data_IF_136600922476
#
_entry.id   IF_136600922476
#
_cell.length_a   1.000
_cell.length_b   1.000
_cell.length_c   1.000
_cell.angle_alpha   90.00
_cell.angle_beta   90.00
_cell.angle_gamma   90.00
#
_symmetry.space_group_name_H-M   'P 1'
#
loop_
_entity.id
_entity.type
_entity.pdbx_description
1 polymer ?
#
# COMPACT_ATOMS: atom_id res chain seq x y z
N UNK A 1 13.60 28.73 -24.68
CA UNK A 1 14.77 28.39 -24.26
C UNK A 1 14.93 27.39 -23.29
N UNK A 2 15.93 26.34 -23.46
CA UNK A 2 15.75 24.89 -22.51
C UNK A 2 16.40 24.97 -20.62
N UNK A 3 15.69 25.33 -20.18
CA UNK A 3 16.18 25.27 -18.74
C UNK A 3 16.01 24.27 -18.06
N UNK A 4 15.61 22.89 -18.20
CA UNK A 4 15.83 21.72 -17.95
C UNK A 4 17.37 21.56 -18.33
N UNK A 5 18.15 21.95 -19.37
CA UNK A 5 19.13 21.44 -20.52
C UNK A 5 18.88 20.01 -20.96
N UNK A 6 17.73 19.47 -21.18
CA UNK A 6 17.63 18.21 -21.81
C UNK A 6 18.40 18.07 -23.38
N UNK A 7 17.76 19.27 -23.71
CA UNK A 7 18.06 19.36 -25.37
C UNK A 7 19.69 19.04 -25.25
N UNK A 8 20.74 19.06 -24.94
CA UNK A 8 22.27 18.71 -24.70
C UNK A 8 22.27 17.01 -24.81
N UNK A 9 21.15 16.44 -23.92
CA UNK A 9 21.39 15.23 -23.78
C UNK A 9 20.94 14.22 -24.85
N UNK A 10 21.33 14.71 -26.20
CA UNK A 10 21.84 13.89 -27.61
C UNK A 10 21.73 12.32 -27.50
N UNK A 11 22.82 12.14 -26.13
CA UNK A 11 22.70 10.40 -26.19
C UNK A 11 21.15 9.47 -25.78
N UNK A 12 20.31 10.27 -25.49
CA UNK A 12 19.21 10.15 -25.16
C UNK A 12 17.57 10.37 -25.34
N UNK A 13 17.52 11.47 -25.83
CA UNK A 13 16.94 12.73 -25.64
C UNK A 13 16.73 13.00 -27.49
N UNK A 14 15.84 12.57 -28.29
CA UNK A 14 15.44 12.73 -29.55
C UNK A 14 15.10 14.09 -29.84
N UNK A 15 15.93 15.21 -30.37
CA UNK A 15 15.28 16.78 -30.63
C UNK A 15 14.16 16.64 -31.32
N UNK A 16 14.03 15.51 -32.76
CA UNK A 16 12.80 15.70 -33.00
C UNK A 16 11.86 15.48 -32.58
N UNK A 17 11.35 14.10 -31.41
CA UNK A 17 10.43 14.21 -30.50
C UNK A 17 10.07 15.53 -29.44
N UNK A 18 11.65 15.72 -29.12
CA UNK A 18 11.21 16.94 -28.03
C UNK A 18 10.33 18.44 -28.64
N UNK A 19 10.89 18.42 -30.50
CA UNK A 19 10.15 19.84 -31.01
C UNK A 19 8.55 19.47 -30.77
N UNK A 20 8.47 18.80 -31.67
CA UNK A 20 7.21 18.28 -31.86
C UNK A 20 5.93 17.88 -30.67
N UNK A 21 6.58 17.37 -29.57
CA UNK A 21 6.14 17.42 -27.79
C UNK A 21 5.83 18.87 -27.80
N UNK A 22 6.71 19.79 -28.26
CA UNK A 22 6.76 21.39 -27.78
C UNK A 22 5.07 22.02 -28.73
N UNK A 23 5.56 21.72 -29.81
CA UNK A 23 4.28 22.23 -30.92
C UNK A 23 3.05 21.50 -30.75
N UNK A 24 3.11 20.47 -30.46
CA UNK A 24 1.42 20.14 -29.77
C UNK A 24 0.84 20.41 -28.62
N UNK A 25 1.78 21.09 -28.21
CA UNK A 25 1.40 21.50 -26.84
C UNK A 25 1.56 23.06 -26.71
N UNK A 26 2.00 23.96 -27.35
CA UNK A 26 2.26 25.36 -27.74
C UNK A 26 0.58 25.66 -28.45
N UNK A 27 0.07 27.16 -27.72
CA UNK A 27 -0.56 28.08 -28.51
C UNK A 27 -0.91 28.25 -29.66
N UNK A 28 0.30 28.46 -30.34
CA UNK A 28 0.53 29.03 -31.61
C UNK A 28 1.69 28.09 -32.41
N UNK A 29 1.46 27.09 -32.57
CA UNK A 29 2.48 25.99 -33.48
C UNK A 29 3.45 26.61 -34.55
N UNK A 30 3.07 27.46 -35.29
CA UNK A 30 3.17 28.22 -36.58
C UNK A 30 4.37 29.27 -35.90
N UNK A 31 5.15 29.36 -34.99
CA UNK A 31 5.93 30.69 -34.21
C UNK A 31 7.24 29.54 -33.91
N UNK A 32 7.33 29.04 -33.79
CA UNK A 32 8.68 28.02 -33.35
C UNK A 32 9.69 28.12 -35.23
N UNK A 33 10.58 27.89 -34.72
CA UNK A 33 11.99 27.89 -35.66
C UNK A 33 12.29 26.05 -35.54
N UNK A 34 12.63 25.77 -36.59
CA UNK A 34 12.82 24.65 -36.66
C UNK A 34 13.73 23.72 -35.70
N UNK A 35 14.47 24.82 -35.58
CA UNK A 35 15.75 24.43 -33.58
C UNK A 35 15.44 25.71 -32.86
N UNK A 36 14.37 25.39 -32.14
CA UNK A 36 13.52 26.34 -30.96
C UNK A 36 14.52 26.11 -29.52
N UNK A 37 15.50 25.42 -29.31
CA UNK A 37 16.32 25.05 -28.13
C UNK A 37 17.21 25.98 -28.37
N UNK A 38 17.61 26.86 -27.35
CA UNK A 38 18.36 28.34 -27.19
C UNK A 38 18.76 28.05 -25.21
N UNK A 39 20.14 28.18 -25.10
CA UNK A 39 20.06 28.14 -24.19
C UNK A 39 19.91 29.25 -23.30
N UNK A 40 20.01 28.50 -21.62
CA UNK A 40 19.36 29.68 -20.89
C UNK A 40 20.30 30.92 -20.09
N UNK A 41 19.61 31.67 -20.79
CA UNK A 41 20.11 33.67 -20.90
C UNK A 41 18.73 34.41 -19.70
N UNK A 42 19.36 34.58 -18.74
CA UNK A 42 18.42 35.87 -17.95
C UNK A 42 17.74 36.91 -18.11
N UNK A 43 18.58 37.38 -19.74
CA UNK A 43 17.92 38.25 -20.68
C UNK A 43 16.99 38.00 -21.18
N UNK A 44 17.32 36.85 -21.72
CA UNK A 44 16.06 36.74 -22.86
C UNK A 44 14.20 35.84 -22.00
N UNK A 45 14.49 35.21 -20.66
CA UNK A 45 13.47 35.69 -19.56
C UNK A 45 12.81 37.17 -19.50
N UNK A 46 13.36 38.19 -19.25
CA UNK A 46 12.60 39.47 -19.37
C UNK A 46 12.47 39.73 -20.70
N UNK A 47 12.29 39.21 -21.83
CA UNK A 47 11.67 39.72 -22.66
C UNK A 47 10.67 38.58 -23.16
N UNK A 48 10.10 37.70 -22.41
CA UNK A 48 8.73 36.74 -22.64
C UNK A 48 9.20 35.61 -23.06
N UNK A 49 10.39 35.10 -23.06
CA UNK A 49 10.85 33.88 -24.16
C UNK A 49 10.22 32.48 -23.54
N UNK A 50 9.56 31.44 -23.78
CA UNK A 50 8.80 30.50 -23.37
C UNK A 50 10.10 29.63 -22.42
N UNK A 51 9.97 29.08 -21.67
CA UNK A 51 10.72 28.33 -21.37
C UNK A 51 10.47 26.81 -21.18
N UNK A 52 11.42 25.92 -21.44
CA UNK A 52 11.51 24.24 -21.53
C UNK A 52 11.57 23.77 -20.17
N UNK A 53 10.90 23.59 -19.17
CA UNK A 53 11.29 23.69 -17.72
C UNK A 53 11.00 21.80 -17.57
N UNK A 54 11.76 21.27 -15.89
CA UNK A 54 11.48 19.78 -16.01
C UNK A 54 9.98 19.68 -15.58
N UNK A 55 9.28 20.18 -15.44
CA UNK A 55 8.08 19.61 -15.08
C UNK A 55 7.69 19.03 -16.70
N UNK A 56 8.01 20.41 -17.73
CA UNK A 56 7.12 19.91 -19.40
C UNK A 56 8.45 18.85 -19.82
N UNK A 57 9.73 18.38 -19.48
CA UNK A 57 10.38 17.43 -19.38
C UNK A 57 9.70 16.29 -19.15
N UNK A 58 9.07 16.33 -17.84
CA UNK A 58 8.57 15.09 -16.79
C UNK A 58 7.20 14.83 -18.16
N UNK A 59 6.57 15.77 -18.27
CA UNK A 59 5.04 15.44 -19.28
C UNK A 59 5.30 14.71 -20.70
N UNK A 60 6.69 15.02 -21.01
CA UNK A 60 7.19 14.84 -22.65
C UNK A 60 7.85 13.31 -22.57
N UNK A 61 8.43 12.82 -21.33
CA UNK A 61 8.71 11.35 -20.86
C UNK A 61 7.65 10.68 -20.71
N UNK A 62 6.52 11.17 -20.14
CA UNK A 62 5.20 10.59 -20.30
C UNK A 62 4.33 10.38 -21.70
N UNK A 63 4.91 11.33 -22.76
CA UNK A 63 3.88 11.45 -24.07
C UNK A 63 4.35 10.23 -25.10
N UNK A 64 3.12 9.85 -25.60
CA UNK A 64 2.96 8.91 -26.71
C UNK A 64 4.49 9.10 -27.65
N UNK A 65 4.42 10.56 -28.15
CA UNK A 65 5.40 11.01 -29.28
C UNK A 65 6.85 10.41 -28.83
N UNK A 66 7.32 10.75 -27.43
CA UNK A 66 8.62 10.28 -26.99
C UNK A 66 8.66 9.27 -27.01
N UNK A 67 7.80 8.12 -26.17
CA UNK A 67 7.74 6.56 -26.24
C UNK A 67 7.87 6.05 -27.54
N UNK A 68 6.86 6.50 -28.22
CA UNK A 68 7.02 5.29 -29.77
C UNK A 68 8.91 5.89 -30.58
N UNK A 69 9.59 6.50 -30.34
CA UNK A 69 10.81 7.15 -30.71
C UNK A 69 11.67 6.73 -29.40
N UNK A 70 11.47 6.33 -28.43
CA UNK A 70 12.60 6.40 -27.43
C UNK A 70 12.76 4.68 -27.18
N UNK A 71 14.11 4.56 -27.55
CA UNK A 71 14.95 2.72 -27.72
C UNK A 71 15.10 2.46 -26.12
N UNK A 72 15.06 1.14 -26.03
CA UNK A 72 15.61 0.53 -24.56
C UNK A 72 17.34 1.20 -24.40
N UNK A 73 18.26 1.41 -25.83
CA UNK A 73 19.45 1.86 -25.53
C UNK A 73 19.62 3.26 -25.39
N UNK A 74 18.75 3.96 -25.70
CA UNK A 74 18.58 5.37 -24.95
C UNK A 74 17.71 5.68 -24.02
N UNK A 75 17.17 4.04 -23.02
CA UNK A 75 16.78 4.23 -21.63
C UNK A 75 17.83 3.74 -20.33
N UNK A 76 18.67 2.87 -21.52
CA UNK A 76 19.90 2.62 -20.24
C UNK A 76 20.93 4.05 -20.22
N UNK A 77 21.22 4.65 -21.64
CA UNK A 77 21.89 6.13 -21.49
C UNK A 77 21.48 6.67 -20.45
N UNK A 78 20.01 6.88 -20.43
CA UNK A 78 19.37 8.02 -19.94
C UNK A 78 19.29 7.34 -18.20
N UNK A 79 19.38 5.66 -17.66
CA UNK A 79 19.76 5.50 -16.65
C UNK A 79 21.21 6.13 -16.49
N UNK A 80 22.15 6.02 -16.96
CA UNK A 80 24.12 6.30 -16.73
C UNK A 80 24.00 7.62 -16.32
N UNK A 81 22.94 8.34 -17.20
CA UNK A 81 22.82 10.11 -16.79
C UNK A 81 22.19 10.46 -16.17
N UNK A 82 21.36 9.70 -15.41
CA UNK A 82 20.76 10.18 -13.80
C UNK A 82 21.88 9.70 -12.83
N UNK A 83 22.21 8.32 -13.03
CA UNK A 83 23.21 7.66 -11.71
C UNK A 83 24.13 8.46 -11.86
N UNK A 84 25.23 9.54 -13.26
CA UNK A 84 26.08 10.20 -12.70
C UNK A 84 25.86 11.22 -12.40
N UNK A 85 24.72 11.74 -12.17
CA UNK A 85 24.12 13.14 -12.33
C UNK A 85 23.78 13.37 -10.29
N UNK A 86 23.00 11.76 -9.89
CA UNK A 86 22.62 12.06 -8.48
C UNK A 86 23.20 10.82 -7.36
N UNK A 87 24.28 10.22 -8.23
CA UNK A 87 25.13 9.53 -7.45
C UNK A 87 27.07 10.62 -7.25
N UNK A 88 26.96 11.68 -7.71
CA UNK A 88 27.74 12.83 -7.07
C UNK A 88 27.20 13.13 -6.24
N UNK A 89 27.86 13.48 -5.06
CA UNK A 89 27.21 14.04 -3.98
C UNK A 89 27.49 15.65 -4.09
N UNK A 90 27.98 15.92 -5.39
CA UNK A 90 28.44 17.76 -5.09
C UNK A 90 27.98 18.23 -7.00
N UNK A 91 27.27 18.28 -7.33
CA UNK A 91 26.69 18.98 -8.10
C UNK A 91 25.93 20.05 -7.63
N UNK A 92 26.41 21.08 -7.09
CA UNK A 92 24.82 22.18 -7.14
C UNK A 92 24.54 22.54 -8.25
N UNK A 93 23.43 21.59 -9.03
CA UNK A 93 23.38 21.75 -10.51
C UNK A 93 22.14 22.90 -10.41
N UNK A 94 21.66 22.87 -9.86
CA UNK A 94 19.96 24.04 -9.42
C UNK A 94 18.69 22.76 -10.25
N UNK A 95 18.97 21.54 -10.55
CA UNK A 95 17.49 20.48 -10.24
C UNK A 95 16.92 20.82 -9.07
N UNK A 96 15.79 21.01 -8.77
CA UNK A 96 14.95 21.41 -7.82
C UNK A 96 13.86 20.33 -7.75
N UNK A 97 14.00 19.16 -8.33
CA UNK A 97 13.31 18.29 -8.63
C UNK A 97 14.02 16.82 -8.11
N UNK A 98 13.65 15.93 -7.41
CA UNK A 98 14.01 14.54 -6.94
C UNK A 98 13.93 13.65 -7.82
N UNK A 99 15.00 13.16 -7.72
CA UNK A 99 15.01 11.88 -8.71
C UNK A 99 13.88 10.88 -8.95
N UNK A 100 13.26 10.58 -7.92
CA UNK A 100 12.20 9.89 -7.70
C UNK A 100 10.77 10.10 -8.48
N UNK A 101 10.61 11.66 -8.87
CA UNK A 101 9.64 12.52 -9.06
C UNK A 101 9.86 12.24 -11.27
N UNK A 102 10.85 11.47 -11.66
CA UNK A 102 11.11 11.72 -12.92
C UNK A 102 11.02 10.17 -13.68
N UNK A 103 9.85 9.91 -14.26
CA UNK A 103 9.79 8.73 -14.81
C UNK A 103 11.12 8.27 -16.18
N UNK A 104 11.78 7.81 -15.75
CA UNK A 104 12.90 7.31 -16.26
C UNK A 104 13.72 5.94 -16.41
N UNK A 105 12.93 4.87 -16.01
CA UNK A 105 12.90 3.57 -15.88
C UNK A 105 11.88 2.75 -16.56
N UNK A 106 12.26 2.30 -17.52
CA UNK A 106 11.45 1.61 -18.89
C UNK A 106 11.04 0.34 -18.25
N UNK A 107 9.63 0.18 -18.71
CA UNK A 107 8.82 -1.10 -17.71
C UNK A 107 8.53 -2.22 -18.74
N UNK A 108 8.34 -3.17 -18.62
CA UNK A 108 7.82 -4.25 -19.72
C UNK A 108 7.09 -4.10 -20.88
N UNK A 109 6.27 -2.92 -20.32
CA UNK A 109 5.15 -2.44 -21.61
C UNK A 109 6.11 -1.15 -22.33
N UNK A 110 7.11 -1.07 -22.58
CA UNK A 110 8.24 0.07 -22.74
C UNK A 110 7.44 1.59 -22.89
N UNK A 111 7.29 1.62 -21.08
CA UNK A 111 6.89 2.97 -20.71
C UNK A 111 7.81 2.94 -19.51
N UNK A 112 7.98 4.75 -19.61
CA UNK A 112 8.69 5.39 -18.35
C UNK A 112 8.20 5.22 -17.18
N UNK A 113 8.53 4.77 -16.62
CA UNK A 113 8.12 4.86 -14.92
C UNK A 113 8.82 5.41 -13.95
N UNK A 114 8.27 5.98 -12.67
CA UNK A 114 8.90 6.33 -12.01
C UNK A 114 10.21 5.33 -10.78
N UNK A 115 11.12 5.56 -9.95
CA UNK A 115 11.44 4.16 -9.49
C UNK A 115 10.71 3.89 -8.21
N UNK A 116 9.79 4.77 -7.89
CA UNK A 116 8.50 3.98 -6.87
C UNK A 116 7.27 3.37 -7.59
N UNK A 117 7.09 3.19 -8.65
CA UNK A 117 6.02 2.78 -9.04
C UNK A 117 6.67 1.07 -10.21
N UNK A 118 8.20 1.39 -10.04
CA UNK A 118 8.29 0.05 -10.32
C UNK A 118 9.42 -1.17 -10.15
N UNK A 119 9.00 -2.25 -10.24
CA UNK A 119 10.11 -3.22 -9.38
C UNK A 119 11.31 -4.20 -10.33
N UNK A 120 12.23 -4.47 -9.81
CA UNK A 120 12.68 -5.26 -10.15
C UNK A 120 12.52 -7.10 -10.26
N UNK A 121 12.55 -7.61 -11.55
CA UNK A 121 11.96 -9.17 -11.63
C UNK A 121 12.53 -9.80 -10.85
N UNK A 122 11.84 -10.33 -10.07
CA UNK A 122 12.13 -11.65 -9.52
C UNK A 122 12.97 -13.11 -9.75
N UNK A 123 13.67 -13.74 -9.55
CA UNK A 123 14.11 -14.87 -10.09
C UNK A 123 13.59 -16.03 -9.87
N UNK A 124 12.78 -15.80 -9.30
CA UNK A 124 11.46 -17.19 -8.68
C UNK A 124 10.43 -17.23 -9.29
N UNK A 125 9.54 -15.72 -9.58
CA UNK A 125 8.47 -15.97 -10.43
C UNK A 125 8.42 -16.33 -11.84
N UNK A 126 7.77 -18.09 -11.92
CA UNK A 126 7.62 -18.73 -12.74
C UNK A 126 6.25 -17.77 -13.47
N UNK A 127 6.50 -17.09 -14.54
CA UNK A 127 5.68 -15.99 -15.65
C UNK A 127 4.44 -17.25 -15.87
N UNK A 128 3.60 -17.40 -14.77
CA UNK A 128 2.43 -18.14 -14.72
C UNK A 128 1.28 -17.31 -15.71
N UNK A 129 1.83 -16.64 -16.74
CA UNK A 129 1.30 -16.41 -18.24
C UNK A 129 -0.37 -15.53 -18.22
N UNK A 130 -0.74 -14.78 -16.97
CA UNK A 130 -1.51 -13.97 -16.93
C UNK A 130 -0.99 -12.25 -16.66
N UNK A 131 -1.11 -12.06 -17.95
CA UNK A 131 -1.19 -10.63 -18.90
C UNK A 131 -2.01 -9.86 -18.48
N UNK A 132 -2.02 -10.09 -16.80
CA UNK A 132 -2.66 -8.18 -16.24
C UNK A 132 -2.10 -8.29 -14.96
N UNK A 133 -0.84 -8.32 -14.76
CA UNK A 133 -0.12 -7.73 -13.55
C UNK A 133 -0.46 -6.17 -13.25
N UNK A 134 -1.13 -5.62 -12.09
CA UNK A 134 -1.43 -4.31 -12.10
C UNK A 134 0.33 -3.95 -12.01
N UNK A 135 1.31 -4.65 -12.02
CA UNK A 135 3.16 -4.15 -11.17
C UNK A 135 3.14 -4.26 -12.64
N UNK A 136 4.13 -3.18 -12.52
CA UNK A 136 5.36 -2.69 -13.17
C UNK A 136 5.95 -3.19 -12.73
N UNK A 137 7.50 -3.84 -14.03
CA UNK A 137 8.34 -4.37 -13.79
C UNK A 137 9.70 -3.77 -14.83
N UNK A 138 10.84 -3.70 -14.42
CA UNK A 138 11.81 -3.32 -15.48
C UNK A 138 11.65 -3.93 -16.68
N UNK A 139 12.17 -3.51 -17.67
CA UNK A 139 12.06 -4.18 -19.13
C UNK A 139 12.84 -5.28 -19.16
N UNK A 140 12.64 -6.86 -19.18
CA UNK A 140 13.23 -7.61 -18.93
C UNK A 140 14.79 -7.69 -20.00
N UNK A 141 15.56 -6.20 -21.18
CA UNK A 141 16.58 -6.40 -21.40
C UNK A 141 17.53 -5.70 -21.06
N UNK A 142 16.95 -4.51 -20.15
CA UNK A 142 17.30 -3.42 -19.32
C UNK A 142 17.61 -4.15 -18.09
N UNK A 143 16.92 -5.48 -17.15
CA UNK A 143 17.24 -5.64 -16.27
C UNK A 143 18.50 -6.92 -16.65
N UNK A 144 18.60 -7.26 -17.62
CA UNK A 144 19.66 -8.06 -17.81
C UNK A 144 20.86 -7.72 -18.11
N UNK A 145 21.24 -6.25 -18.73
CA UNK A 145 22.06 -5.24 -19.06
C UNK A 145 22.44 -4.71 -17.60
N UNK A 146 21.54 -4.65 -16.18
CA UNK A 146 21.90 -4.11 -14.84
C UNK A 146 22.26 -5.16 -14.01
N UNK A 147 21.80 -6.65 -14.42
CA UNK A 147 22.99 -7.49 -13.81
C UNK A 147 24.48 -8.25 -14.17
N UNK A 148 24.90 -6.82 -15.65
CA UNK A 148 26.36 -7.70 -15.86
C UNK A 148 26.94 -6.47 -14.75
N UNK A 149 27.97 -7.08 -14.61
CA UNK A 149 29.11 -6.80 -13.23
C UNK A 149 30.09 -5.35 -13.66
N UNK A 150 29.37 -4.99 -14.77
CA UNK A 150 29.86 -3.49 -14.55
C UNK A 150 29.22 -2.46 -14.50
N UNK A 151 27.75 -2.73 -14.70
CA UNK A 151 26.65 -2.33 -13.84
C UNK A 151 26.10 -2.20 -12.60
N UNK A 152 27.02 -3.06 -12.17
CA UNK A 152 26.24 -3.42 -10.30
C UNK A 152 26.39 -2.12 -9.20
N UNK A 153 26.82 -1.24 -10.17
CA UNK A 153 26.58 0.51 -9.18
C UNK A 153 25.17 0.87 -9.18
N UNK A 154 25.38 0.84 -10.47
CA UNK A 154 24.28 0.86 -11.21
C UNK A 154 22.94 0.57 -10.57
N UNK A 155 22.71 -0.70 -10.35
CA UNK A 155 21.71 -1.45 -10.15
C UNK A 155 21.58 -1.39 -8.40
N UNK A 156 22.57 -1.25 -7.67
CA UNK A 156 22.64 -0.94 -6.30
C UNK A 156 21.79 0.36 -5.85
N UNK A 157 22.31 1.82 -6.69
CA UNK A 157 21.76 2.78 -6.75
C UNK A 157 20.66 3.17 -6.70
N UNK A 158 19.96 2.18 -8.10
CA UNK A 158 18.40 2.18 -8.41
C UNK A 158 17.81 1.49 -6.94
N UNK A 159 18.47 0.26 -6.31
CA UNK A 159 18.30 -0.15 -4.77
C UNK A 159 17.71 0.73 -3.69
N UNK A 160 18.82 1.87 -3.58
CA UNK A 160 19.01 2.57 -2.94
C UNK A 160 17.73 3.33 -2.66
N UNK A 161 17.50 4.09 -4.39
CA UNK A 161 16.52 5.35 -4.71
C UNK A 161 14.81 4.25 -4.33
N UNK A 162 14.67 2.62 -4.02
CA UNK A 162 13.71 2.56 -3.94
C UNK A 162 12.67 1.73 -4.98
N UNK A 163 13.66 1.16 -6.29
CA UNK A 163 13.40 -0.05 -7.16
C UNK A 163 13.41 -1.24 -6.53
N UNK A 164 12.35 -2.02 -5.79
CA UNK A 164 13.12 -3.15 -4.94
C UNK A 164 12.81 -4.36 -5.71
N UNK A 165 13.22 -5.26 -5.35
CA UNK A 165 13.08 -6.77 -5.63
C UNK A 165 11.26 -6.82 -5.51
N UNK A 166 10.78 -7.61 -5.78
CA UNK A 166 9.28 -7.86 -5.61
C UNK A 166 9.49 -9.26 -4.37
N UNK A 167 9.47 -9.02 -3.16
CA UNK A 167 9.23 -9.60 -2.02
C UNK A 167 8.14 -9.65 -1.70
N UNK A 168 7.47 -11.02 -0.67
CA UNK A 168 6.07 -10.57 0.14
C UNK A 168 6.53 -9.47 1.14
N UNK A 169 7.52 -9.22 1.59
CA UNK A 169 7.60 -7.72 2.42
C UNK A 169 7.75 -6.64 1.46
N UNK A 170 8.21 -6.26 0.31
CA UNK A 170 7.51 -5.19 -0.91
C UNK A 170 6.06 -5.05 -1.08
N UNK A 171 5.82 -6.13 -0.92
CA UNK A 171 4.62 -6.29 -1.38
C UNK A 171 3.77 -5.64 -0.42
N UNK A 172 3.87 -6.49 1.00
CA UNK A 172 3.02 -5.81 2.00
C UNK A 172 3.31 -4.04 1.72
N UNK A 173 3.73 -4.08 2.19
CA UNK A 173 4.64 -1.99 2.59
C UNK A 173 3.90 -1.37 1.08
N UNK A 174 4.03 -1.90 -0.22
CA UNK A 174 3.99 -1.14 -1.26
C UNK A 174 2.22 -1.23 -1.91
N UNK A 175 1.95 -2.34 -1.47
CA UNK A 175 0.27 -2.70 -1.97
C UNK A 175 -0.40 -2.66 -0.77
N UNK A 176 -0.48 -3.68 -0.16
CA UNK A 176 -1.43 -4.04 1.31
C UNK A 176 -1.58 -2.95 2.11
N UNK A 177 -0.71 -2.36 2.57
CA UNK A 177 -0.34 -1.53 3.76
C UNK A 177 -1.42 -0.01 3.34
N UNK A 178 -1.45 0.12 2.09
CA UNK A 178 -1.49 1.64 1.73
C UNK A 178 -2.91 1.32 1.78
N UNK A 179 -3.59 -0.07 1.14
CA UNK A 179 -4.95 -0.52 0.74
C UNK A 179 -5.69 -0.91 1.76
N UNK A 180 -5.52 -0.96 2.98
CA UNK A 180 -5.67 -2.53 3.86
C UNK A 180 -6.89 -2.42 3.97
N UNK A 181 -7.75 -1.07 4.30
CA UNK A 181 -9.40 -1.01 4.28
C UNK A 181 -9.86 -2.01 2.90
N UNK A 182 -9.61 -2.23 1.91
CA UNK A 182 -10.73 -2.44 1.14
C UNK A 182 -9.64 -3.34 -0.03
N UNK A 183 -8.57 -4.29 0.45
CA UNK A 183 -7.19 -5.37 -0.36
C UNK A 183 -7.90 -6.51 -0.21
N UNK A 184 -8.33 -6.84 1.17
CA UNK A 184 -8.91 -8.27 0.69
C UNK A 184 -9.76 -8.91 0.64
N UNK A 185 -10.45 -9.38 -0.38
CA UNK A 185 -11.66 -9.82 -1.12
C UNK A 185 -11.92 -11.91 -0.35
N UNK A 186 -12.75 -11.96 -0.84
CA UNK A 186 -13.34 -13.20 -0.82
C UNK A 186 -12.56 -14.35 -1.15
N UNK A 187 -12.22 -14.05 -2.12
CA UNK A 187 -10.56 -15.02 -3.12
C UNK A 187 -9.21 -14.51 -2.73
N UNK A 188 -8.89 -13.69 -2.50
CA UNK A 188 -7.83 -13.44 -1.98
C UNK A 188 -7.41 -13.64 -0.38
N UNK A 189 -8.69 -13.64 0.65
CA UNK A 189 -8.11 -13.71 1.94
C UNK A 189 -7.53 -14.57 2.62
N UNK A 190 -7.88 -15.58 2.17
CA UNK A 190 -7.03 -17.02 2.56
C UNK A 190 -5.42 -16.70 2.46
N UNK A 191 -5.51 -16.66 1.33
CA UNK A 191 -3.60 -17.02 1.01
C UNK A 191 -3.04 -15.45 1.44
N UNK A 192 -3.88 -14.19 1.38
CA UNK A 192 -2.82 -13.57 1.56
C UNK A 192 -2.76 -13.09 3.06
N UNK A 193 -3.65 -13.91 4.19
CA UNK A 193 -3.25 -13.66 5.49
C UNK A 193 -2.07 -14.96 5.75
N UNK A 194 -1.68 -16.05 5.01
CA UNK A 194 -1.24 -16.92 5.27
C UNK A 194 0.17 -16.42 4.37
N UNK A 195 0.40 -15.55 3.37
CA UNK A 195 1.16 -14.81 3.15
C UNK A 195 2.08 -13.93 4.53
N UNK A 196 1.00 -13.14 4.82
CA UNK A 196 1.76 -12.50 5.70
C UNK A 196 1.78 -13.14 7.31
N UNK A 197 1.11 -14.01 7.73
CA UNK A 197 1.81 -15.09 8.67
C UNK A 197 3.28 -16.03 8.24
N UNK A 198 3.21 -16.40 7.18
CA UNK A 198 4.66 -16.88 6.94
C UNK A 198 5.86 -14.97 6.79
N UNK A 199 5.62 -14.07 6.76
CA UNK A 199 6.67 -12.95 7.01
C UNK A 199 6.42 -12.77 8.63
N UNK A 200 5.45 -13.35 9.28
CA UNK A 200 5.41 -12.55 10.80
C UNK A 200 6.71 -13.91 11.08
N UNK A 201 6.58 -15.13 10.94
CA UNK A 201 7.16 -16.88 11.46
C UNK A 201 8.60 -16.04 11.31
N UNK A 202 8.91 -15.30 10.23
CA UNK A 202 10.40 -15.17 9.63
C UNK A 202 10.60 -14.23 10.59
N UNK A 203 10.63 -13.21 11.65
CA UNK A 203 10.23 -11.93 11.99
C UNK A 203 10.59 -11.02 10.90
N UNK A 204 9.73 -10.75 9.60
CA UNK A 204 10.24 -9.75 8.72
C UNK A 204 9.42 -8.81 8.63
N UNK A 205 8.28 -8.90 9.61
CA UNK A 205 7.51 -7.76 9.52
C UNK A 205 7.71 -6.99 10.98
N UNK A 206 8.24 -5.70 11.06
CA UNK A 206 8.00 -5.19 12.07
C UNK A 206 6.72 -5.12 13.11
N UNK A 207 7.04 -4.49 14.04
CA UNK A 207 5.71 -4.56 14.82
C UNK A 207 4.96 -3.22 14.29
N UNK A 208 5.37 -1.90 13.81
CA UNK A 208 4.88 -0.96 13.54
C UNK A 208 3.71 -1.28 11.85
N UNK A 209 4.41 -2.07 11.53
CA UNK A 209 3.65 -2.73 10.45
C UNK A 209 2.73 -3.25 10.47
N UNK A 210 3.01 -4.43 11.22
CA UNK A 210 1.40 -4.79 12.17
C UNK A 210 0.23 -4.29 12.75
N UNK A 211 0.92 -2.90 13.51
CA UNK A 211 0.03 -2.33 14.04
C UNK A 211 -1.11 -1.38 12.94
N UNK A 212 -0.23 -1.01 11.42
CA UNK A 212 -1.00 -0.70 10.23
C UNK A 212 -2.11 -1.54 9.83
N UNK A 213 -2.08 -2.44 10.14
CA UNK A 213 -2.64 -3.83 9.21
C UNK A 213 -4.27 -4.16 10.24
N UNK A 214 -3.97 -3.60 11.24
CA UNK A 214 -5.86 -3.55 12.27
C UNK A 214 -7.16 -3.76 11.56
N UNK A 215 -7.06 -2.55 10.23
CA UNK A 215 -8.17 -2.36 9.67
C UNK A 215 -8.62 -3.15 8.75
N UNK A 216 -7.45 -3.82 8.41
CA UNK A 216 -7.41 -5.19 7.25
C UNK A 216 -8.52 -6.18 7.48
N UNK A 217 -8.95 -6.91 6.60
CA UNK A 217 -10.63 -7.55 6.61
C UNK A 217 -9.66 -8.98 6.87
N UNK A 218 -10.67 -9.79 7.75
CA UNK A 218 -10.61 -11.37 8.37
C UNK A 218 -11.73 -11.79 7.38
N UNK A 219 -11.72 -13.14 7.12
CA UNK A 219 -12.86 -14.24 7.07
C UNK A 219 -13.62 -14.12 8.24
N UNK A 220 -14.85 -14.35 8.09
CA UNK A 220 -15.59 -14.69 9.49
C UNK A 220 -15.65 -16.70 9.06
N UNK A 221 -16.36 -16.86 10.56
CA UNK A 221 -16.92 -18.40 10.56
C UNK A 221 -18.13 -18.55 9.58
N UNK A 222 -19.03 -17.48 8.79
CA UNK A 222 -19.71 -17.31 8.32
C UNK A 222 -19.57 -16.55 6.55
N UNK A 223 -18.71 -16.55 6.42
CA UNK A 223 -17.97 -16.54 4.96
C UNK A 223 -18.02 -14.78 4.85
N UNK A 224 -18.21 -14.23 5.49
CA UNK A 224 -17.87 -12.37 5.18
C UNK A 224 -16.77 -11.81 5.93
N UNK A 225 -16.30 -10.60 5.16
CA UNK A 225 -15.13 -9.84 5.62
C UNK A 225 -15.32 -8.72 6.70
N UNK A 226 -14.64 -8.83 7.59
CA UNK A 226 -14.55 -7.60 8.84
C UNK A 226 -13.50 -7.20 9.09
N UNK A 227 -12.79 -6.15 9.92
CA UNK A 227 -12.01 -5.39 10.07
C UNK A 227 -11.09 -6.62 11.41
N UNK A 228 -9.90 -6.71 11.56
CA UNK A 228 -9.38 -7.18 12.27
C UNK A 228 -9.65 -7.02 13.56
N UNK A 229 -9.69 -5.71 13.98
CA UNK A 229 -9.85 -4.95 15.44
C UNK A 229 -11.35 -5.21 15.77
N UNK A 230 -12.05 -5.79 14.66
CA UNK A 230 -13.69 -6.16 15.11
C UNK A 230 -13.93 -7.29 14.98
N UNK A 231 -12.78 -8.74 14.88
CA UNK A 231 -13.15 -10.10 14.46
C UNK A 231 -12.68 -9.89 16.36
N UNK A 232 -13.61 -11.43 16.62
CA UNK A 232 -13.23 -12.38 17.76
C UNK A 232 -12.93 -13.42 17.33
N UNK A 233 -12.01 -14.21 18.34
CA UNK A 233 -11.76 -15.85 18.38
C UNK A 233 -13.25 -16.68 18.11
N UNK A 234 -12.92 -18.14 17.13
CA UNK A 234 -13.69 -18.75 17.22
C UNK A 234 -13.57 -19.76 18.08
N UNK A 235 -14.31 -20.63 18.64
CA UNK A 235 -14.43 -21.85 19.68
C UNK A 235 -13.01 -22.34 19.42
N UNK A 236 -12.23 -22.83 17.55
CA UNK A 236 -11.53 -24.30 17.56
C UNK A 236 -9.94 -23.54 17.86
N UNK A 237 -9.98 -22.07 17.92
CA UNK A 237 -8.41 -20.77 18.47
C UNK A 237 -8.31 -21.17 20.16
N UNK A 238 -9.61 -21.85 20.50
CA UNK A 238 -9.67 -21.97 21.74
C UNK A 238 -9.14 -20.34 22.81
N UNK A 239 -9.88 -19.84 22.80
CA UNK A 239 -10.31 -18.19 23.20
C UNK A 239 -10.47 -18.47 24.83
N UNK A 240 -9.78 -17.66 25.48
CA UNK A 240 -10.77 -17.54 27.47
C UNK A 240 -12.02 -17.77 27.44
N UNK A 241 -12.69 -16.82 26.99
CA UNK A 241 -14.08 -17.28 26.37
C UNK A 241 -14.64 -17.85 25.64
N UNK A 242 -15.27 -19.28 25.44
CA UNK A 242 -15.94 -19.60 24.14
C UNK A 242 -16.92 -18.69 24.72
N UNK A 243 -17.26 -17.57 23.51
CA UNK A 243 -18.98 -17.15 23.53
C UNK A 243 -19.51 -17.29 21.91
N UNK A 244 -18.75 -18.06 21.10
CA UNK A 244 -19.27 -18.54 19.81
C UNK A 244 -20.43 -18.97 19.81
N UNK A 245 -20.96 -20.36 20.26
CA UNK A 245 -21.77 -20.97 20.84
C UNK A 245 -22.97 -20.08 21.17
N UNK A 246 -22.94 -18.78 21.55
CA UNK A 246 -23.98 -18.15 22.10
C UNK A 246 -24.46 -17.32 21.41
N UNK A 247 -23.10 -16.48 20.61
CA UNK A 247 -23.43 -15.35 19.85
C UNK A 247 -23.30 -15.35 18.41
N UNK A 248 -23.00 -16.64 17.58
CA UNK A 248 -22.62 -17.10 16.28
C UNK A 248 -24.41 -16.58 15.34
N UNK A 249 -25.50 -17.49 16.44
CA UNK A 249 -26.62 -16.83 15.59
C UNK A 249 -26.95 -15.77 15.46
N UNK A 250 -26.36 -14.63 15.31
CA UNK A 250 -26.76 -13.19 15.94
C UNK A 250 -25.94 -12.16 15.31
N UNK A 251 -24.16 -12.75 15.70
CA UNK A 251 -23.61 -11.67 15.00
C UNK A 251 -22.59 -12.63 14.15
N UNK A 252 -22.17 -12.14 13.40
CA UNK A 252 -20.70 -12.09 12.01
C UNK A 252 -19.61 -12.04 12.38
N UNK A 253 -19.24 -12.20 13.69
CA UNK A 253 -17.55 -11.44 14.13
C UNK A 253 -16.75 -12.27 14.55
N UNK A 254 -16.75 -13.63 14.09
CA UNK A 254 -15.93 -14.89 14.96
C UNK A 254 -15.03 -15.30 13.59
N UNK A 255 -13.97 -15.07 13.63
CA UNK A 255 -12.53 -15.32 12.86
C UNK A 255 -12.86 -16.80 12.39
N UNK A 256 -12.47 -17.22 11.21
CA UNK A 256 -12.52 -18.37 10.70
C UNK A 256 -11.48 -18.87 11.01
N UNK A 257 -11.77 -20.39 10.84
CA UNK A 257 -10.63 -21.44 11.14
C UNK A 257 -9.91 -21.82 9.69
N UNK A 258 -10.23 -21.25 8.74
CA UNK A 258 -9.71 -21.73 7.51
C UNK A 258 -8.32 -21.08 6.99
N UNK A 259 -7.88 -20.23 7.69
CA UNK A 259 -6.37 -19.71 8.06
C UNK A 259 -5.09 -21.13 8.51
N UNK A 260 -5.42 -21.79 9.35
CA UNK A 260 -4.84 -22.79 9.68
C UNK A 260 -5.08 -23.98 9.39
N UNK A 261 -4.37 -24.11 8.33
CA UNK A 261 -3.79 -25.26 7.08
C UNK A 261 -3.45 -26.36 8.11
N UNK A 262 -4.18 -27.88 8.13
CA UNK A 262 -3.00 -28.96 8.77
C UNK A 262 -2.63 -29.52 8.19
N UNK A 263 -0.95 -28.80 7.69
CA UNK A 263 0.06 -29.49 7.18
C UNK A 263 1.29 -29.29 8.36
N UNK A 264 1.27 -30.77 8.82
CA UNK A 264 1.97 -31.39 9.97
C UNK A 264 1.39 -31.75 11.53
N UNK A 265 0.76 -32.99 11.62
CA UNK A 265 0.41 -33.34 12.92
C UNK A 265 1.38 -33.19 13.87
N UNK A 266 2.69 -32.92 13.79
CA UNK A 266 3.86 -33.30 15.10
C UNK A 266 3.77 -31.72 15.46
N UNK A 267 3.15 -30.42 15.27
CA UNK A 267 3.47 -29.28 15.60
C UNK A 267 2.04 -28.13 15.78
N UNK A 268 1.03 -28.95 15.48
CA UNK A 268 -0.37 -28.21 15.52
C UNK A 268 -0.84 -27.64 16.69
N UNK A 269 0.05 -27.92 18.04
CA UNK A 269 -0.32 -27.02 18.81
C UNK A 269 1.02 -26.08 18.99
N UNK A 270 1.88 -25.38 18.71
CA UNK A 270 2.88 -24.77 18.27
C UNK A 270 2.10 -23.61 17.39
N UNK A 271 2.05 -24.11 16.52
CA UNK A 271 1.35 -23.56 15.07
C UNK A 271 0.39 -22.80 15.54
N UNK A 272 -0.27 -23.43 16.40
CA UNK A 272 -1.74 -22.73 16.46
C UNK A 272 -1.29 -21.63 17.35
N UNK A 273 -0.81 -21.51 18.40
CA UNK A 273 -0.38 -20.27 19.24
C UNK A 273 0.34 -19.53 18.64
N UNK A 274 1.07 -19.81 17.65
CA UNK A 274 1.83 -18.75 16.91
C UNK A 274 0.41 -17.97 15.82
N UNK A 275 -0.20 -18.50 15.73
CA UNK A 275 -1.26 -18.25 14.59
C UNK A 275 -2.25 -17.31 15.67
N UNK A 276 -2.76 -17.80 16.67
CA UNK A 276 -3.33 -16.90 17.89
C UNK A 276 -2.37 -15.65 18.17
N UNK A 277 -1.27 -15.85 17.71
CA UNK A 277 -0.45 -14.23 18.48
C UNK A 277 -0.47 -13.59 17.50
N UNK A 278 0.03 -14.30 16.62
CA UNK A 278 -0.06 -13.18 15.10
C UNK A 278 -1.38 -12.63 14.61
N UNK A 279 -2.57 -13.10 15.00
CA UNK A 279 -4.12 -12.78 14.82
C UNK A 279 -4.11 -11.48 16.11
N UNK A 280 -4.16 -11.44 17.55
CA UNK A 280 -3.75 -11.03 18.58
C UNK A 280 -2.94 -9.57 18.05
N UNK A 281 -2.27 -9.72 17.52
CA UNK A 281 -1.50 -8.60 16.65
C UNK A 281 -1.67 -7.56 15.88
N UNK A 282 -2.53 -8.61 15.26
CA UNK A 282 -3.40 -7.86 13.77
C UNK A 282 -4.68 -7.12 14.68
N UNK A 283 -4.96 -7.37 16.04
CA UNK A 283 -6.11 -6.57 16.44
C UNK A 283 -7.18 -7.63 17.05
N UNK A 284 -7.07 -8.77 16.43
CA UNK A 284 -8.37 -9.63 17.11
C UNK A 284 -8.89 -10.04 18.73
N UNK A 285 -9.63 -9.72 19.03
CA UNK A 285 -9.77 -9.58 20.24
C UNK A 285 -10.34 -10.61 21.26
N UNK A 286 -9.91 -10.84 22.55
CA UNK A 286 -9.95 -12.08 23.06
C UNK A 286 -10.95 -12.07 24.58
N UNK A 287 -10.38 -10.44 24.78
CA UNK A 287 -11.24 -10.13 26.27
C UNK A 287 -12.31 -9.04 25.87
N UNK A 288 -13.14 -9.66 27.08
CA UNK A 288 -14.44 -8.42 26.72
C UNK A 288 -13.57 -6.81 27.63
N UNK A 289 -13.95 -6.07 26.77
CA UNK A 289 -13.79 -4.92 27.78
C UNK A 289 -15.23 -4.24 28.44
N UNK A 290 -15.36 -3.98 29.47
CA UNK A 290 -16.16 -3.18 30.33
C UNK A 290 -16.63 -1.79 29.70
N UNK A 291 -17.77 -1.78 29.34
CA UNK A 291 -18.22 -0.35 29.26
C UNK A 291 -18.45 -0.03 30.62
N UNK A 292 -18.28 1.15 30.81
CA UNK A 292 -18.10 2.22 31.85
C UNK A 292 -19.19 3.65 31.37
N UNK A 293 -20.33 3.73 32.25
CA UNK A 293 -21.39 4.69 31.80
C UNK A 293 -21.07 5.98 32.67
N UNK A 294 -20.38 6.74 32.25
CA UNK A 294 -19.98 7.79 33.27
C UNK A 294 -20.89 8.95 33.20
N UNK A 295 -22.35 9.16 32.26
CA UNK A 295 -23.43 9.55 32.72
C UNK A 295 -24.34 8.80 33.25
N UNK A 296 -25.23 9.69 33.75
CA UNK A 296 -26.72 8.62 34.58
C UNK A 296 -27.87 8.21 33.15
N UNK A 297 -27.79 7.54 33.37
CA UNK A 297 -28.88 6.59 31.97
C UNK A 297 -29.99 6.32 33.03
N UNK A 298 -31.19 6.86 31.38
CA UNK A 298 -32.47 6.80 32.23
C UNK A 298 -32.94 4.64 31.63
N UNK A 299 -33.82 4.07 32.65
CA UNK A 299 -34.03 2.87 32.45
C UNK A 299 -34.61 2.21 30.80
N UNK A 300 -34.71 3.38 29.98
CA UNK A 300 -35.20 3.38 28.38
C UNK A 300 -33.94 3.16 27.81
N UNK A 301 -32.77 4.14 27.98
CA UNK A 301 -31.19 4.09 27.71
C UNK A 301 -30.96 2.82 28.10
N UNK A 302 -30.75 2.67 29.23
CA UNK A 302 -30.04 1.15 29.91
C UNK A 302 -30.54 0.26 28.84
N UNK A 303 -31.92 -0.30 29.36
CA UNK A 303 -32.71 -1.07 28.00
C UNK A 303 -31.92 -1.08 26.62
N UNK A 304 -31.92 -0.11 26.07
CA UNK A 304 -31.10 0.40 24.97
C UNK A 304 -30.10 -0.10 24.95
N UNK A 305 -28.93 -0.30 25.37
CA UNK A 305 -27.60 -0.55 25.94
C UNK A 305 -27.68 -2.02 26.63
N UNK A 306 -29.10 -2.60 26.53
CA UNK A 306 -29.26 -4.56 26.37
C UNK A 306 -29.28 -4.65 27.70
N UNK A 307 -29.40 -4.12 28.89
CA UNK A 307 -29.30 -4.12 30.23
C UNK A 307 -31.29 -4.94 30.20
N UNK A 308 -31.06 -5.85 31.63
CA UNK A 308 -32.28 -6.66 31.83
C UNK A 308 -33.01 -5.46 31.87
N UNK A 309 -34.45 -5.24 31.65
CA UNK A 309 -35.60 -5.32 31.97
C UNK A 309 -36.14 -5.65 33.31
N UNK A 310 -36.44 -6.54 33.61
CA UNK A 310 -36.26 -7.38 34.92
C UNK A 310 -35.19 -6.85 35.98
N UNK A 311 -34.85 -6.51 35.52
CA UNK A 311 -33.45 -5.68 36.76
C UNK A 311 -33.79 -3.96 36.88
N UNK A 312 -33.93 -3.76 36.07
CA UNK A 312 -34.41 -2.20 35.67
C UNK A 312 -36.20 -1.64 36.11
N UNK A 313 -36.43 -2.87 36.27
CA UNK A 313 -38.05 -2.53 36.52
C UNK A 313 -38.34 -2.59 37.80
N UNK A 314 -37.30 -3.62 38.73
CA UNK A 314 -37.53 -4.37 40.24
C UNK A 314 -37.87 -2.77 41.33
N UNK A 315 -39.34 -2.80 41.22
CA UNK A 315 -39.76 -1.61 42.32
C UNK A 315 -38.98 -2.06 43.86
N UNK A 316 -38.66 -1.26 44.54
CA UNK A 316 -38.27 -1.51 45.84
C UNK A 316 -39.50 -1.69 46.70
N UNK A 317 -39.35 -2.96 48.09
CA UNK A 317 -40.35 -3.26 48.60
C UNK A 317 -41.61 -2.14 49.29
N UNK A 318 -40.74 -0.82 49.47
CA UNK A 318 -41.44 0.64 49.56
C UNK A 318 -41.96 0.58 47.58
N UNK A 319 -43.41 0.51 47.54
CA UNK A 319 -43.78 0.98 46.57
C UNK A 319 -43.46 2.74 46.23
N UNK A 320 -43.21 3.21 46.64
CA UNK A 320 -42.96 4.87 46.67
C UNK A 320 -41.26 5.66 45.90
N UNK A 321 -40.56 4.89 45.76
CA UNK A 321 -39.52 5.29 44.80
C UNK A 321 -38.99 4.28 43.62
N UNK A 322 -39.41 4.71 42.59
CA UNK A 322 -39.12 4.03 41.62
C UNK A 322 -37.48 5.13 40.99
N UNK A 323 -36.51 4.03 40.42
CA UNK A 323 -35.23 4.07 40.21
C UNK A 323 -35.41 4.66 38.88
N UNK A 324 -35.43 6.15 38.76
CA UNK A 324 -35.56 6.57 37.40
C UNK A 324 -34.36 7.40 36.28
N UNK A 325 -32.82 6.98 37.20
CA UNK A 325 -31.71 7.39 37.23
C UNK A 325 -30.36 6.30 37.43
N UNK A 326 -29.78 5.75 36.85
CA UNK A 326 -29.02 5.28 37.10
C UNK A 326 -27.13 5.77 36.94
N UNK A 327 -26.33 5.66 37.99
CA UNK A 327 -25.29 6.40 37.39
C UNK A 327 -23.95 5.15 37.98
N UNK A 328 -22.96 5.30 37.20
CA UNK A 328 -21.69 4.49 37.75
C UNK A 328 -22.12 3.13 37.22
N UNK A 329 -23.11 2.56 36.25
CA UNK A 329 -22.87 1.67 35.49
C UNK A 329 -22.09 0.90 34.72
N UNK A 330 -21.83 -0.72 35.21
CA UNK A 330 -20.70 -1.23 34.43
C UNK A 330 -21.24 -2.23 33.89
N UNK A 331 -21.62 -2.51 32.60
CA UNK A 331 -21.53 -3.39 32.34
C UNK A 331 -20.54 -3.88 31.52
N UNK A 332 -20.30 -5.63 31.61
CA UNK A 332 -19.53 -5.86 30.11
C UNK A 332 -20.05 -5.95 29.23
N UNK A 333 -19.72 -5.86 28.32
CA UNK A 333 -20.10 -5.67 26.87
C UNK A 333 -20.32 -6.69 26.38
N UNK A 334 -21.14 -7.99 26.66
CA UNK A 334 -22.13 -8.38 26.36
C UNK A 334 -22.47 -8.09 24.88
N UNK A 335 -21.79 -8.70 23.88
CA UNK A 335 -22.01 -8.56 22.31
C UNK A 335 -23.95 -8.62 22.42
N UNK A 336 -24.46 -7.48 22.57
CA UNK A 336 -25.59 -7.11 22.43
C UNK A 336 -26.30 -7.58 20.89
N UNK A 337 -26.62 -8.99 21.26
CA UNK A 337 -28.38 -9.03 20.44
C UNK A 337 -28.75 -10.30 20.90
N UNK A 338 -29.39 -10.63 22.26
CA UNK A 338 -30.06 -12.13 22.39
C UNK A 338 -31.47 -11.33 22.71
N UNK A 339 -32.21 -11.43 21.62
CA UNK A 339 -33.58 -11.40 21.67
C UNK A 339 -34.13 -12.98 21.54
#
# INVERSE_FOLDING_TARGET
MDSASMSKQLSFINIESMHQYIINHAKNPSHYADEPFIDYDSNLNQIGVEKFTWDQCIDMFRSDIFLKTHSIEENKRMIEYFYKKYSKIDTDDGIDIGIQQIPFLMDQNNRLQRIKDIYFPADTIVDNGTIDSEYLFVNKTIFAWLNEKIQKEIKKWLKDMGVDERTDLTYLRKTIIPNVAFYITLENAVRTIKMLFMLFQKNAITKKELDQLKKLKLLTTRGTLISAEQCFFCDQYKPRLQLEEYLKTKEDKFLSFDYVTSHNSRKENEDLIEWRRFFIILGVQEDLHPIVFNRKLTSYEAAGYGFCDDYLSTTSHDEKHIVDAFFGLTTITFIQHTQ
#
